data_IF_573144627533
#
_entry.id   IF_573144627533
#
_cell.length_a   1.000
_cell.length_b   1.000
_cell.length_c   1.000
_cell.angle_alpha   90.00
_cell.angle_beta   90.00
_cell.angle_gamma   90.00
#
_symmetry.space_group_name_H-M   'P 1'
#
loop_
_entity.id
_entity.type
_entity.pdbx_description
1 polymer ?
#
# COMPACT_ATOMS: atom_id res chain seq x y z
N UNK A 1 -15.47 -32.56 -42.88
CA UNK A 1 -16.00 -32.21 -41.31
C UNK A 1 -15.01 -31.54 -40.47
N UNK A 2 -15.82 -30.18 -40.40
CA UNK A 2 -15.27 -29.23 -39.81
C UNK A 2 -14.74 -29.11 -38.24
N UNK A 3 -13.53 -29.33 -38.14
CA UNK A 3 -13.31 -29.05 -36.56
C UNK A 3 -13.41 -27.82 -36.20
N UNK A 4 -14.55 -27.55 -35.34
CA UNK A 4 -14.75 -26.08 -34.35
C UNK A 4 -13.56 -26.11 -33.72
N UNK A 5 -12.44 -25.46 -33.55
CA UNK A 5 -11.81 -25.16 -32.04
C UNK A 5 -12.27 -24.14 -31.85
N UNK A 6 -12.65 -24.60 -30.17
CA UNK A 6 -13.12 -23.61 -29.25
C UNK A 6 -12.05 -22.91 -28.82
N UNK A 7 -11.69 -21.38 -29.10
CA UNK A 7 -11.05 -20.91 -28.60
C UNK A 7 -11.16 -20.86 -26.77
N UNK A 8 -10.95 -21.85 -26.22
CA UNK A 8 -10.80 -20.92 -24.99
C UNK A 8 -10.21 -20.08 -24.21
N UNK A 9 -10.63 -18.65 -23.36
CA UNK A 9 -9.94 -17.69 -23.11
C UNK A 9 -9.97 -18.20 -21.67
N UNK A 10 -8.86 -18.21 -21.00
CA UNK A 10 -8.27 -18.25 -19.36
C UNK A 10 -9.64 -17.93 -18.92
N UNK A 11 -9.51 -18.19 -17.80
CA UNK A 11 -10.71 -16.89 -16.47
C UNK A 11 -10.09 -15.79 -16.73
N UNK A 12 -11.12 -14.59 -16.78
CA UNK A 12 -10.13 -13.32 -16.59
C UNK A 12 -9.69 -13.37 -15.44
N UNK A 13 -8.68 -12.59 -15.08
CA UNK A 13 -8.04 -12.45 -13.87
C UNK A 13 -8.46 -10.72 -13.75
N UNK A 14 -9.16 -10.87 -12.16
CA UNK A 14 -9.25 -9.01 -12.07
C UNK A 14 -8.55 -8.40 -11.96
N UNK A 15 -8.88 -6.88 -12.43
CA UNK A 15 -8.04 -5.98 -11.69
C UNK A 15 -7.74 -5.99 -10.09
N UNK A 16 -8.27 -6.95 -9.55
CA UNK A 16 -7.83 -6.87 -7.96
C UNK A 16 -6.54 -8.08 -8.02
N UNK A 17 -6.64 -9.25 -8.38
CA UNK A 17 -5.42 -10.00 -8.95
C UNK A 17 -4.41 -9.58 -9.59
N UNK A 18 -4.34 -9.48 -10.39
CA UNK A 18 -3.12 -8.44 -11.09
C UNK A 18 -2.94 -7.05 -10.11
N UNK A 19 -2.98 -6.45 -8.99
CA UNK A 19 -3.23 -5.51 -7.98
C UNK A 19 -2.27 -5.91 -6.93
N UNK A 20 -2.82 -7.38 -6.49
CA UNK A 20 -2.39 -7.98 -5.23
C UNK A 20 -0.72 -8.79 -5.57
N UNK A 21 -1.13 -9.00 -6.91
CA UNK A 21 0.27 -9.98 -7.54
C UNK A 21 1.75 -9.04 -7.45
N UNK A 22 0.58 -7.67 -8.49
CA UNK A 22 1.87 -6.62 -8.33
C UNK A 22 2.31 -5.64 -7.15
N UNK A 23 1.23 -6.20 -5.59
CA UNK A 23 1.86 -5.63 -4.57
C UNK A 23 2.86 -6.46 -3.90
N UNK A 24 2.90 -8.06 -3.79
CA UNK A 24 3.46 -9.14 -3.60
C UNK A 24 4.67 -8.91 -4.55
N UNK A 25 4.48 -9.26 -5.62
CA UNK A 25 6.24 -8.51 -6.45
C UNK A 25 6.91 -7.98 -6.06
N UNK A 26 6.25 -6.30 -6.16
CA UNK A 26 6.92 -5.31 -5.23
C UNK A 26 7.55 -5.55 -3.66
N UNK A 27 6.90 -6.19 -2.79
CA UNK A 27 7.10 -6.41 -1.70
C UNK A 27 8.35 -7.55 -1.28
N UNK A 28 8.48 -8.49 -1.98
CA UNK A 28 9.34 -9.98 -2.24
C UNK A 28 10.74 -9.10 -2.42
N UNK A 29 10.76 -7.91 -4.09
CA UNK A 29 11.47 -7.35 -4.56
C UNK A 29 12.13 -6.28 -3.21
N UNK A 30 11.67 -5.85 -2.77
CA UNK A 30 11.65 -5.04 -1.47
C UNK A 30 12.79 -6.02 -0.15
N UNK A 31 12.43 -7.34 0.36
CA UNK A 31 13.15 -7.90 1.17
C UNK A 31 14.14 -8.93 0.96
N UNK A 32 14.04 -8.65 -0.87
CA UNK A 32 15.33 -9.53 -1.18
C UNK A 32 16.50 -8.46 -1.31
N UNK A 33 16.24 -7.21 -1.69
CA UNK A 33 17.26 -5.64 -1.39
C UNK A 33 17.59 -5.43 -0.32
N UNK A 34 16.79 -5.45 0.73
CA UNK A 34 17.03 -4.99 2.16
C UNK A 34 15.95 -5.76 2.87
N UNK A 35 17.15 -6.50 3.79
CA UNK A 35 16.44 -7.55 4.65
C UNK A 35 15.39 -6.86 5.29
N UNK A 36 13.99 -7.59 5.56
CA UNK A 36 13.14 -7.34 6.48
C UNK A 36 12.82 -5.78 6.28
N UNK A 37 12.59 -4.80 4.89
CA UNK A 37 12.29 -3.64 4.92
C UNK A 37 11.19 -3.26 4.72
N UNK A 38 10.01 -4.34 4.91
CA UNK A 38 8.66 -4.51 4.74
C UNK A 38 7.98 -4.43 6.29
N UNK A 39 8.89 -5.02 7.44
CA UNK A 39 8.53 -5.05 8.73
C UNK A 39 8.76 -3.73 9.11
N UNK A 40 10.42 -3.12 8.80
CA UNK A 40 10.69 -2.03 9.27
C UNK A 40 9.90 -0.62 8.84
N UNK A 41 9.38 -1.09 7.68
CA UNK A 41 8.20 0.53 7.06
C UNK A 41 6.69 -0.14 7.97
N UNK A 42 6.56 -1.36 8.07
CA UNK A 42 5.34 -1.55 8.93
C UNK A 42 5.12 -0.81 10.15
N UNK A 43 6.46 -1.15 10.91
CA UNK A 43 6.73 -0.47 12.28
C UNK A 43 6.78 0.73 12.40
N UNK A 44 7.37 1.16 11.12
CA UNK A 44 6.96 3.22 11.43
C UNK A 44 5.89 3.68 11.32
N UNK A 45 4.97 3.32 10.16
CA UNK A 45 4.07 3.19 9.88
C UNK A 45 3.00 3.43 10.90
N UNK A 46 2.77 2.27 11.77
CA UNK A 46 2.41 2.11 13.08
C UNK A 46 1.82 3.16 14.11
N UNK A 47 4.10 3.41 14.40
CA UNK A 47 4.11 4.79 15.23
C UNK A 47 3.37 6.29 14.53
N UNK A 48 3.91 6.40 13.16
CA UNK A 48 3.44 7.67 12.31
C UNK A 48 1.68 7.54 12.38
N UNK A 49 1.15 6.69 11.66
CA UNK A 49 -0.58 7.24 12.08
C UNK A 49 -1.27 7.49 13.49
N UNK A 50 -0.21 7.10 14.80
CA UNK A 50 -0.42 7.59 15.86
C UNK A 50 -0.81 9.34 16.09
N UNK A 51 0.44 9.89 15.58
CA UNK A 51 0.93 11.47 15.64
C UNK A 51 -0.17 12.03 13.85
N UNK A 52 -0.52 11.38 13.60
CA UNK A 52 -1.05 11.55 11.71
C UNK A 52 -1.73 10.78 11.61
N UNK A 53 -3.19 10.71 12.52
CA UNK A 53 -4.68 10.12 11.72
C UNK A 53 -4.99 10.20 10.60
N UNK A 54 -4.54 11.35 9.90
CA UNK A 54 -5.37 11.50 8.65
C UNK A 54 -3.95 11.52 7.50
N UNK A 55 -3.52 11.02 6.20
CA UNK A 55 -2.72 10.87 5.60
C UNK A 55 -2.37 10.10 4.56
N UNK A 56 -1.73 10.80 3.09
CA UNK A 56 -1.65 10.27 1.95
C UNK A 56 -0.18 9.40 2.21
N UNK A 57 -0.08 8.58 1.11
CA UNK A 57 1.43 7.34 0.61
C UNK A 57 2.31 8.73 0.87
N UNK A 58 2.08 9.76 0.43
CA UNK A 58 3.37 10.64 0.09
C UNK A 58 4.13 11.18 1.42
N UNK A 59 3.08 11.18 2.35
CA UNK A 59 3.25 11.93 3.58
C UNK A 59 4.28 10.70 4.38
N UNK A 60 3.64 9.85 4.27
CA UNK A 60 5.03 8.37 5.06
C UNK A 60 6.00 8.15 4.47
N UNK A 61 6.06 8.34 2.97
CA UNK A 61 7.13 8.28 2.71
C UNK A 61 8.24 9.09 2.63
N UNK A 62 8.16 10.46 3.19
CA UNK A 62 8.30 11.97 2.90
C UNK A 62 9.23 12.01 4.54
N UNK A 63 8.01 11.58 5.69
CA UNK A 63 8.48 11.17 6.97
C UNK A 63 9.39 10.22 7.66
N UNK A 64 9.32 9.06 6.51
CA UNK A 64 10.22 7.94 6.54
C UNK A 64 11.54 8.17 6.26
N UNK A 65 11.35 9.24 5.24
CA UNK A 65 13.23 9.65 4.34
C UNK A 65 14.26 9.60 6.02
N UNK A 66 15.15 8.93 5.23
CA UNK A 66 16.14 8.86 6.53
C UNK A 66 16.02 8.00 8.09
N UNK A 67 14.56 7.02 7.85
CA UNK A 67 14.59 6.39 9.01
C UNK A 67 14.52 5.15 8.85
N UNK A 68 13.95 4.86 7.86
CA UNK A 68 13.03 3.46 6.81
C UNK A 68 14.50 3.33 5.30
N UNK A 69 14.96 2.44 5.31
CA UNK A 69 15.82 1.98 3.94
C UNK A 69 15.08 2.63 3.45
N UNK A 70 15.94 2.99 2.18
CA UNK A 70 14.86 3.30 0.68
C UNK A 70 14.59 2.08 0.07
N UNK A 71 12.88 1.82 0.03
CA UNK A 71 12.76 0.93 -1.03
C UNK A 71 13.39 1.22 -2.39
N UNK A 72 13.53 -0.54 -3.38
CA UNK A 72 13.96 -0.51 -4.46
C UNK A 72 13.01 0.35 -5.60
N UNK A 73 11.12 0.33 -5.05
CA UNK A 73 10.76 1.12 -6.05
C UNK A 73 9.28 2.21 -4.80
N UNK A 74 9.41 2.98 -5.22
CA UNK A 74 8.14 3.78 -4.16
C UNK A 74 6.73 3.25 -4.08
N UNK A 75 6.80 2.04 -4.60
CA UNK A 75 5.37 1.62 -4.86
C UNK A 75 4.90 0.20 -3.95
N UNK A 76 6.59 -0.37 -3.33
CA UNK A 76 6.36 -1.19 -2.57
C UNK A 76 5.82 -0.38 -0.52
N UNK A 77 5.52 0.83 -0.68
CA UNK A 77 5.05 1.53 0.23
C UNK A 77 3.25 1.18 0.12
N UNK A 78 3.08 0.69 -1.61
CA UNK A 78 1.06 0.75 -1.10
C UNK A 78 1.19 -0.95 -0.53
N UNK A 79 2.39 -2.00 -0.52
CA UNK A 79 2.08 -2.95 -0.04
C UNK A 79 1.72 -3.14 1.69
N UNK A 80 2.72 -2.37 1.99
CA UNK A 80 2.79 -1.98 3.56
C UNK A 80 1.31 -1.47 3.85
N UNK A 81 0.43 -0.57 3.08
CA UNK A 81 -0.90 0.21 3.43
C UNK A 81 -1.82 -0.75 3.47
N UNK A 82 -1.64 -1.32 2.46
CA UNK A 82 -2.48 -2.81 2.28
C UNK A 82 -2.74 -3.47 3.51
N UNK A 83 -1.25 -4.26 3.82
CA UNK A 83 -1.97 -4.48 4.59
C UNK A 83 -2.12 -3.92 6.12
N UNK A 84 -1.97 -2.99 6.53
CA UNK A 84 -2.15 -2.09 7.77
C UNK A 84 -3.25 -1.65 7.63
N UNK A 85 -4.35 -1.87 6.30
CA UNK A 85 -5.68 -1.83 6.10
C UNK A 85 -6.34 -3.19 6.04
N UNK A 86 -5.76 -4.14 5.83
CA UNK A 86 -6.48 -5.59 5.39
C UNK A 86 -6.37 -6.07 7.23
N UNK A 87 -5.65 -5.65 8.17
CA UNK A 87 -5.35 -5.15 9.70
C UNK A 87 -5.95 -4.56 10.15
N UNK A 88 -6.77 -3.71 9.58
CA UNK A 88 -7.94 -3.03 10.52
C UNK A 88 -7.57 -2.00 10.78
N UNK A 89 -6.21 -1.42 10.97
CA UNK A 89 -5.53 -0.35 11.57
C UNK A 89 -5.77 1.03 10.76
N UNK A 90 -5.98 1.18 9.33
CA UNK A 90 -5.94 2.25 8.56
C UNK A 90 -7.20 2.26 7.57
N UNK A 91 -8.24 2.89 7.21
CA UNK A 91 -9.05 2.91 6.48
C UNK A 91 -9.05 4.03 5.39
N UNK A 92 -9.48 3.74 4.26
CA UNK A 92 -9.70 4.46 2.96
C UNK A 92 -10.77 5.36 3.35
N UNK A 93 -10.19 7.04 2.97
CA UNK A 93 -11.15 7.78 3.39
C UNK A 93 -11.45 8.11 1.42
N UNK A 94 -10.90 7.98 0.53
CA UNK A 94 -11.48 8.82 -0.50
C UNK A 94 -10.50 9.22 -1.24
N UNK A 95 -9.90 9.73 -1.70
CA UNK A 95 -9.00 10.68 -3.34
C UNK A 95 -8.54 12.18 -2.85
N UNK A 96 -7.57 12.17 -2.37
CA UNK A 96 -6.96 13.98 -2.59
C UNK A 96 -6.46 14.42 -3.21
N UNK A 97 -6.31 15.07 -4.00
CA UNK A 97 -5.20 15.88 -4.85
C UNK A 97 -3.83 16.17 -3.84
N UNK A 98 -2.58 15.26 -4.82
CA UNK A 98 -1.51 15.79 -3.76
C UNK A 98 -1.15 17.25 -3.85
N UNK A 99 -0.90 17.95 -2.37
CA UNK A 99 -0.25 19.22 -2.43
C UNK A 99 1.14 19.61 -3.16
N UNK A 100 1.55 18.76 -3.70
CA UNK A 100 2.92 19.04 -4.18
C UNK A 100 2.91 19.45 -5.66
N UNK A 101 3.39 21.14 -6.08
CA UNK A 101 3.29 21.97 -7.09
C UNK A 101 3.61 21.07 -8.32
N UNK A 102 4.40 19.80 -8.12
CA UNK A 102 5.35 19.82 -9.69
C UNK A 102 4.46 18.19 -9.77
N UNK A 103 3.37 17.61 -8.82
CA UNK A 103 2.79 16.66 -9.26
C UNK A 103 1.35 16.96 -10.07
N UNK A 104 0.97 17.70 -10.36
CA UNK A 104 -0.15 18.54 -11.39
C UNK A 104 -1.71 17.96 -10.41
N UNK A 105 -2.19 18.18 -9.59
CA UNK A 105 -3.20 17.57 -8.75
C UNK A 105 -3.36 16.46 -9.20
N UNK A 106 -2.49 15.39 -8.65
CA UNK A 106 -2.35 14.00 -9.08
C UNK A 106 -3.30 13.15 -7.70
N UNK A 107 -4.94 12.63 -8.28
CA UNK A 107 -5.51 11.89 -7.08
C UNK A 107 -4.39 11.02 -6.63
N UNK A 108 -4.16 11.27 -4.94
CA UNK A 108 -3.43 10.11 -3.96
C UNK A 108 -4.79 9.56 -3.24
N UNK A 109 -4.37 8.77 -2.93
CA UNK A 109 -5.93 7.78 -1.75
C UNK A 109 -5.40 8.22 -0.06
N UNK A 110 -6.70 8.74 0.24
CA UNK A 110 -6.13 9.69 1.63
C UNK A 110 -6.70 8.14 2.42
N UNK A 111 -5.95 8.31 3.71
CA UNK A 111 -6.00 6.91 4.44
C UNK A 111 -6.26 7.53 5.83
N UNK A 112 -7.04 7.01 6.67
CA UNK A 112 -6.84 7.37 8.16
C UNK A 112 -7.11 6.47 9.01
N UNK A 113 -6.51 6.93 10.38
CA UNK A 113 -6.89 5.72 11.39
C UNK A 113 -7.92 5.63 11.77
N UNK A 114 -8.12 3.81 11.77
CA UNK A 114 -9.35 3.05 12.35
C UNK A 114 -9.29 3.23 13.89
N UNK A 115 -9.97 4.15 14.98
CA UNK A 115 -10.24 4.26 15.95
C UNK A 115 -10.68 3.21 16.76
N UNK A 116 -11.61 2.36 15.67
CA UNK A 116 -12.13 1.45 16.34
C UNK A 116 -11.90 0.08 16.86
N UNK A 117 -10.78 0.31 16.03
CA UNK A 117 -9.40 -0.72 16.23
C UNK A 117 -8.48 -0.60 17.07
N UNK A 118 -8.40 0.52 17.46
CA UNK A 118 -7.37 1.17 18.69
C UNK A 118 -7.83 0.24 19.98
N UNK A 119 -8.88 0.66 20.30
CA UNK A 119 -9.58 0.24 21.64
C UNK A 119 -10.12 -1.33 21.99
N UNK A 120 -9.67 -1.96 20.50
CA UNK A 120 -10.07 -3.75 21.39
C UNK A 120 -8.60 -3.60 21.50
N UNK A 121 -7.26 -3.33 21.53
CA UNK A 121 -6.11 -3.97 21.18
C UNK A 121 -5.03 -3.11 22.55
N UNK A 122 -5.90 -2.22 23.53
CA UNK A 122 -5.43 -1.79 24.69
C UNK A 122 -6.59 -2.06 25.92
N UNK A 123 -7.67 -3.15 25.66
CA UNK A 123 -8.24 -3.77 26.81
C UNK A 123 -7.85 -4.98 27.04
#
# INVERSE_FOLDING_TARGET
MSHQFAIEFPPDQSGEDLRDEGIEQALTHANETAERWSEIAYDFLKRYILDNPVFMAENVREAAANIVPEPPSKRAWGGVLVRAAKEGLIIRMGFRNVKNARAHCTPATLWALNHSAINEKVA
#
